data_IF_064293921799
#
_entry.id   IF_064293921799
#
_cell.length_a   1.000
_cell.length_b   1.000
_cell.length_c   1.000
_cell.angle_alpha   90.00
_cell.angle_beta   90.00
_cell.angle_gamma   90.00
#
_symmetry.space_group_name_H-M   'P 1'
#
loop_
_entity.id
_entity.type
_entity.pdbx_description
1 polymer ?
#
# COMPACT_ATOMS: atom_id res chain seq x y z
N UNK A 1 -6.85 18.94 2.32
CA UNK A 1 -7.69 19.34 3.47
C UNK A 1 -7.24 20.30 3.95
N UNK A 2 -8.66 20.83 4.55
CA UNK A 2 -8.26 22.59 4.73
C UNK A 2 -8.15 22.60 6.43
N UNK A 3 -6.99 23.43 6.95
CA UNK A 3 -6.22 23.43 8.09
C UNK A 3 -6.55 24.78 8.06
N UNK A 4 -6.55 25.48 9.18
CA UNK A 4 -6.49 26.85 9.64
C UNK A 4 -6.50 27.61 8.15
N UNK A 5 -7.20 27.70 7.71
CA UNK A 5 -7.64 28.52 5.97
C UNK A 5 -6.97 28.19 5.32
N UNK A 6 -5.56 27.15 5.70
CA UNK A 6 -4.58 26.90 4.22
C UNK A 6 -4.84 25.25 3.67
N UNK A 7 -4.84 25.59 2.68
CA UNK A 7 -5.02 23.88 1.80
C UNK A 7 -3.47 23.21 2.05
N UNK A 8 -3.83 22.13 2.55
CA UNK A 8 -2.68 20.90 3.10
C UNK A 8 -3.02 19.92 1.92
N UNK A 9 -1.71 19.08 1.72
CA UNK A 9 -1.70 17.92 1.05
C UNK A 9 -1.66 16.88 2.06
N UNK A 10 -2.38 16.28 2.73
CA UNK A 10 -2.60 14.92 3.39
C UNK A 10 -2.75 13.58 2.65
N UNK A 11 -2.14 12.27 3.32
CA UNK A 11 -2.31 10.94 2.52
C UNK A 11 -3.80 10.32 3.37
N UNK A 12 -3.94 9.25 2.05
CA UNK A 12 -5.41 8.48 2.57
C UNK A 12 -4.50 7.44 2.69
N UNK A 13 -4.88 6.56 3.76
CA UNK A 13 -4.43 5.05 3.48
C UNK A 13 -5.41 4.15 3.71
N UNK A 14 -5.47 3.41 2.77
CA UNK A 14 -6.84 2.34 3.15
C UNK A 14 -6.13 0.73 3.07
N UNK A 15 -6.76 -0.04 3.78
CA UNK A 15 -6.33 -1.47 3.86
C UNK A 15 -7.37 -2.23 3.59
N UNK A 16 -7.73 -3.22 2.45
CA UNK A 16 -8.65 -4.03 1.74
C UNK A 16 -7.87 -5.62 2.22
N UNK A 17 -8.69 -6.74 2.26
CA UNK A 17 -8.14 -7.63 2.67
C UNK A 17 -9.12 -9.08 2.06
N UNK A 18 -8.83 -10.17 1.61
CA UNK A 18 -9.16 -11.05 0.94
C UNK A 18 -8.92 -12.25 2.13
N UNK A 19 -10.13 -13.02 2.59
CA UNK A 19 -10.19 -13.96 3.50
C UNK A 19 -10.41 -15.45 2.79
N UNK A 20 -10.06 -16.33 3.44
CA UNK A 20 -9.76 -17.86 2.81
C UNK A 20 -10.75 -18.33 1.99
N UNK A 21 -12.20 -17.48 2.10
CA UNK A 21 -13.24 -18.05 1.41
C UNK A 21 -13.36 -16.89 0.18
N UNK A 22 -12.08 -16.40 -0.07
CA UNK A 22 -11.95 -15.34 -1.66
C UNK A 22 -12.93 -13.82 -0.88
N UNK A 23 -13.97 -14.25 0.18
CA UNK A 23 -14.45 -12.28 0.49
C UNK A 23 -13.15 -11.58 0.34
N UNK A 24 -13.96 -10.40 -0.42
CA UNK A 24 -12.80 -9.01 0.19
C UNK A 24 -13.65 -7.82 1.16
N UNK A 25 -13.06 -7.52 1.68
CA UNK A 25 -13.64 -6.49 2.76
C UNK A 25 -12.20 -5.59 3.40
N UNK A 26 -13.25 -4.60 3.52
CA UNK A 26 -12.37 -2.95 3.63
C UNK A 26 -11.91 -3.01 5.07
N UNK A 27 -10.85 -3.61 5.23
CA UNK A 27 -10.41 -3.51 6.76
C UNK A 27 -10.20 -2.29 7.90
N UNK A 28 -10.27 -1.14 7.13
CA UNK A 28 -10.03 0.57 7.34
C UNK A 28 -9.75 1.32 6.47
N UNK A 29 -10.20 3.12 6.89
CA UNK A 29 -9.06 3.98 6.64
C UNK A 29 -8.66 4.85 7.39
N UNK A 30 -7.94 5.71 6.82
CA UNK A 30 -7.11 6.76 8.01
C UNK A 30 -6.69 8.03 6.95
N UNK A 31 -7.08 9.35 7.54
CA UNK A 31 -6.51 10.21 6.67
C UNK A 31 -4.89 10.36 7.86
N UNK A 32 -4.01 10.65 6.88
CA UNK A 32 -2.42 11.19 7.96
C UNK A 32 -1.74 12.14 7.64
N UNK A 33 -1.21 12.91 8.29
CA UNK A 33 -0.19 13.91 7.19
C UNK A 33 0.60 14.25 6.15
N UNK A 34 1.33 12.54 6.67
CA UNK A 34 1.98 11.83 5.56
C UNK A 34 2.12 10.28 5.44
N UNK A 35 2.96 9.80 4.11
CA UNK A 35 3.00 8.47 4.00
C UNK A 35 4.64 8.30 5.48
N UNK A 36 4.57 8.98 6.18
CA UNK A 36 5.62 7.98 7.21
C UNK A 36 5.61 7.64 7.62
N UNK A 37 6.50 6.13 8.07
CA UNK A 37 6.56 4.83 9.40
C UNK A 37 5.79 4.99 10.53
N UNK A 38 6.29 6.01 11.03
CA UNK A 38 4.86 5.56 11.97
C UNK A 38 3.65 6.26 11.99
N UNK A 39 3.18 6.74 10.63
CA UNK A 39 1.27 6.55 10.65
C UNK A 39 1.32 5.02 9.78
N UNK A 40 1.89 4.69 9.23
CA UNK A 40 1.68 3.18 8.41
C UNK A 40 1.57 2.26 9.97
N UNK A 41 3.04 2.01 10.70
CA UNK A 41 3.05 1.44 11.92
C UNK A 41 1.44 1.40 13.15
N UNK A 42 1.21 2.83 13.51
CA UNK A 42 -0.37 2.90 14.20
C UNK A 42 -1.38 2.58 13.46
N UNK A 43 -1.57 3.02 12.23
CA UNK A 43 -2.04 2.47 11.10
C UNK A 43 -2.59 0.71 11.45
N UNK A 44 -1.17 -0.62 10.95
CA UNK A 44 -1.64 -1.33 11.17
C UNK A 44 -1.36 -2.15 12.91
N UNK A 45 -1.07 -1.67 13.90
CA UNK A 45 -1.23 -1.90 15.10
C UNK A 45 -2.82 -1.59 15.43
N UNK A 46 -3.19 -0.94 14.95
CA UNK A 46 -4.81 0.16 14.39
C UNK A 46 -5.79 -1.66 14.30
N UNK A 47 -5.40 -2.62 13.15
CA UNK A 47 -6.07 -3.59 12.21
C UNK A 47 -5.62 -4.17 13.34
N UNK A 48 -4.49 -4.80 14.20
CA UNK A 48 -4.60 -5.65 15.21
C UNK A 48 -5.16 -5.35 16.29
N UNK A 49 -5.13 -4.25 16.76
CA UNK A 49 -5.87 -4.71 17.83
C UNK A 49 -7.43 -4.77 17.80
N UNK A 50 -8.12 -4.39 16.76
CA UNK A 50 -9.06 -4.96 16.27
C UNK A 50 -9.07 -6.37 15.28
N UNK A 51 -8.35 -6.71 16.68
CA UNK A 51 -8.62 -8.39 16.30
C UNK A 51 -8.17 -9.31 14.82
N UNK A 52 -7.07 -8.28 14.17
CA UNK A 52 -6.59 -8.93 13.02
C UNK A 52 -5.83 -9.83 13.28
N UNK A 53 -5.93 -11.02 12.31
CA UNK A 53 -4.43 -11.79 12.98
C UNK A 53 -4.47 -12.96 11.38
N UNK A 54 -3.41 -13.70 11.80
CA UNK A 54 -3.31 -14.70 10.67
C UNK A 54 -2.44 -14.33 9.34
N UNK A 55 -2.53 -12.84 9.22
CA UNK A 55 -2.13 -11.99 7.81
C UNK A 55 -0.79 -12.80 7.42
N UNK A 56 -1.17 -13.26 6.41
CA UNK A 56 -0.22 -14.27 5.17
C UNK A 56 0.69 -13.55 4.76
N UNK A 57 -0.15 -12.78 3.78
CA UNK A 57 1.04 -12.11 2.50
C UNK A 57 0.32 -10.65 2.94
N UNK A 58 1.17 -9.21 2.65
CA UNK A 58 0.70 -8.03 2.48
C UNK A 58 1.39 -7.59 1.59
N UNK A 59 0.65 -6.99 0.25
CA UNK A 59 0.53 -6.55 -1.35
C UNK A 59 0.37 -5.05 -1.08
N UNK A 60 1.50 -4.28 -1.41
CA UNK A 60 1.84 -2.93 -1.38
C UNK A 60 2.34 -2.26 -2.17
N UNK A 61 2.55 -0.93 -2.52
CA UNK A 61 3.43 -0.59 -3.17
C UNK A 61 4.83 -0.37 -2.06
N UNK A 62 6.20 0.13 -3.41
CA UNK A 62 7.57 -0.34 -2.32
C UNK A 62 7.74 0.86 -1.67
N UNK A 63 6.90 1.98 -1.26
CA UNK A 63 7.37 2.68 -0.25
C UNK A 63 8.22 2.28 1.13
N UNK A 64 8.68 2.93 1.37
CA UNK A 64 10.03 2.12 2.39
C UNK A 64 9.48 2.68 3.96
N UNK A 65 8.69 3.77 3.98
CA UNK A 65 7.78 3.82 5.53
C UNK A 65 6.75 2.72 5.80
N UNK A 66 5.96 2.07 4.55
CA UNK A 66 5.16 1.03 4.49
C UNK A 66 5.75 -0.36 4.95
N UNK A 67 6.74 -0.72 3.81
CA UNK A 67 8.04 -1.73 4.30
C UNK A 67 8.41 -1.94 5.41
N UNK A 68 8.53 -0.91 6.04
CA UNK A 68 9.53 -0.93 7.22
C UNK A 68 7.97 -0.99 8.43
N UNK A 69 6.90 -0.71 8.52
CA UNK A 69 5.72 -0.72 8.84
C UNK A 69 5.33 -2.23 9.06
N UNK A 70 5.45 -2.56 7.83
CA UNK A 70 4.70 -4.25 8.10
C UNK A 70 5.81 -4.85 8.47
N UNK A 71 6.79 -4.92 8.27
CA UNK A 71 7.78 -5.60 8.97
C UNK A 71 7.48 -5.68 10.32
N UNK A 72 7.82 -4.64 11.38
CA UNK A 72 7.36 -4.33 12.75
C UNK A 72 6.09 -4.61 13.14
N UNK A 73 5.28 -4.60 12.16
CA UNK A 73 4.13 -5.05 13.05
C UNK A 73 3.14 -6.74 12.31
N UNK A 74 3.79 -6.84 11.25
CA UNK A 74 3.21 -8.84 10.74
C UNK A 74 4.59 -9.54 10.49
N UNK A 75 4.09 -10.92 11.17
CA UNK A 75 4.99 -11.58 10.74
C UNK A 75 4.92 -12.15 9.31
N UNK A 76 4.39 -11.86 7.74
CA UNK A 76 3.82 -11.97 6.71
C UNK A 76 4.72 -11.57 6.16
N UNK A 77 4.61 -12.35 4.47
CA UNK A 77 5.38 -12.03 3.40
C UNK A 77 5.01 -11.26 2.85
N UNK A 78 5.95 -10.22 2.60
CA UNK A 78 5.83 -8.85 1.68
C UNK A 78 5.84 -9.28 0.14
N UNK A 79 5.17 -8.58 -0.24
CA UNK A 79 5.21 -8.61 -1.74
C UNK A 79 4.95 -7.03 -2.47
N UNK A 80 5.49 -6.45 -3.44
CA UNK A 80 5.85 -5.77 -3.94
C UNK A 80 4.19 -5.38 -5.15
N UNK A 81 3.44 -4.69 -5.10
CA UNK A 81 2.02 -4.72 -5.51
C UNK A 81 2.30 -4.23 -7.10
N UNK A 82 2.13 -5.20 -8.31
CA UNK A 82 2.62 -5.34 -9.57
C UNK A 82 1.66 -3.99 -10.75
N UNK A 83 0.24 -3.90 -10.00
CA UNK A 83 -0.37 -2.62 -10.68
C UNK A 83 0.74 -1.12 -9.99
N UNK A 84 0.98 -1.09 -9.41
CA UNK A 84 1.73 0.40 -8.49
C UNK A 84 3.57 0.68 -9.42
N UNK A 85 3.93 -1.12 -9.41
CA UNK A 85 5.28 -1.30 -10.49
C UNK A 85 4.96 -0.77 -11.61
N UNK A 86 3.75 -1.51 -12.17
CA UNK A 86 3.63 -0.92 -13.52
C UNK A 86 3.42 0.54 -13.76
N UNK A 87 2.57 0.71 -13.37
CA UNK A 87 2.51 2.64 -13.36
C UNK A 87 3.36 3.52 -12.97
N UNK A 88 4.52 2.96 -11.93
CA UNK A 88 5.53 3.96 -12.00
C UNK A 88 6.79 3.65 -13.20
N UNK A 89 6.99 2.48 -13.25
CA UNK A 89 7.72 1.90 -14.75
C UNK A 89 7.06 3.24 -15.70
N UNK A 90 5.51 3.03 -16.47
CA UNK A 90 5.10 3.98 -17.34
C UNK A 90 5.02 5.06 -17.41
N UNK A 91 5.21 5.98 -15.85
CA UNK A 91 5.99 7.35 -15.79
C UNK A 91 6.84 7.55 -16.17
N UNK A 92 8.16 6.72 -16.30
CA UNK A 92 9.36 7.13 -17.15
C UNK A 92 9.54 6.22 -18.65
N UNK A 93 8.77 5.76 -18.91
CA UNK A 93 8.48 5.11 -20.56
C UNK A 93 7.89 5.91 -21.43
N UNK A 94 8.98 6.46 -22.46
CA UNK A 94 8.40 7.10 -23.87
C UNK A 94 7.50 6.07 -24.41
N UNK A 95 6.79 6.34 -25.29
CA UNK A 95 5.17 6.29 -25.30
C UNK A 95 5.43 4.64 -26.37
N UNK A 96 6.77 5.19 -27.17
CA UNK A 96 7.11 3.79 -28.35
C UNK A 96 7.53 2.25 -27.35
N UNK A 97 7.82 2.75 -27.02
CA UNK A 97 8.47 1.49 -25.59
C UNK A 97 7.57 0.67 -24.78
N UNK A 98 6.56 1.32 -24.07
CA UNK A 98 5.40 0.78 -23.38
C UNK A 98 4.84 -0.25 -23.45
N UNK A 99 4.57 -0.54 -24.81
CA UNK A 99 4.21 -2.06 -25.02
C UNK A 99 4.92 -2.74 -24.68
N UNK A 100 6.19 -2.96 -25.01
CA UNK A 100 7.52 -3.64 -24.54
C UNK A 100 7.88 -3.91 -23.30
N UNK A 101 7.56 -2.92 -22.63
CA UNK A 101 7.76 -2.44 -21.06
C UNK A 101 6.68 -3.20 -20.19
N UNK A 102 5.13 -3.16 -20.48
CA UNK A 102 4.38 -3.36 -20.01
C UNK A 102 4.48 -5.30 -20.27
N UNK A 103 4.60 -5.70 -21.73
CA UNK A 103 4.99 -7.11 -21.64
C UNK A 103 5.72 -7.52 -20.76
N UNK A 104 6.93 -7.45 -20.55
CA UNK A 104 8.19 -7.52 -19.71
C UNK A 104 7.88 -8.17 -18.32
N UNK A 105 7.31 -6.40 -17.78
CA UNK A 105 6.74 -6.83 -16.35
C UNK A 105 5.06 -7.42 -16.00
N UNK A 106 4.47 -7.93 -17.05
CA UNK A 106 3.72 -8.93 -16.91
C UNK A 106 3.74 -10.49 -16.68
N UNK A 107 5.47 -11.09 -17.40
CA UNK A 107 5.56 -12.35 -17.43
C UNK A 107 6.60 -12.41 -16.27
N UNK A 108 7.40 -11.46 -15.88
CA UNK A 108 8.64 -11.44 -14.45
C UNK A 108 8.15 -11.83 -13.02
#
# INVERSE_FOLDING_TARGET
MREAGRIVSVAVIIAVAVNTNGGRDVLGMRVVPSEAEPFWTDFLRSLTRRSLRGVKLVMSDAHEGLKAAVSKVFNATWQRCRVHLMRNAMAYVGKGQRTMVAALLRTG
#
